data_IF_706713428435
#
_entry.id   IF_706713428435
#
_cell.length_a   1.000
_cell.length_b   1.000
_cell.length_c   1.000
_cell.angle_alpha   90.00
_cell.angle_beta   90.00
_cell.angle_gamma   90.00
#
_symmetry.space_group_name_H-M   'P 1'
#
loop_
_entity.id
_entity.type
_entity.pdbx_description
1 polymer ?
#
# COMPACT_ATOMS: atom_id res chain seq x y z
N UNK A 1 -19.61 8.35 21.67
CA UNK A 1 -18.31 8.89 21.24
C UNK A 1 -17.61 8.65 22.48
N UNK A 2 -16.31 7.64 21.98
CA UNK A 2 -15.48 7.57 23.00
C UNK A 2 -14.11 8.78 22.81
N UNK A 3 -14.60 9.50 23.77
CA UNK A 3 -13.22 10.88 23.90
C UNK A 3 -11.50 9.95 24.22
N UNK A 4 -11.20 9.93 22.78
CA UNK A 4 -9.83 10.22 22.70
C UNK A 4 -9.01 11.03 23.46
N UNK A 5 -8.33 11.07 25.19
CA UNK A 5 -6.95 11.86 25.58
C UNK A 5 -5.68 11.23 25.21
N UNK A 6 -4.98 12.40 24.76
CA UNK A 6 -3.28 12.20 24.07
C UNK A 6 -2.93 12.20 25.82
N UNK A 7 -1.61 11.48 26.00
CA UNK A 7 -0.66 11.22 27.05
C UNK A 7 -0.02 13.18 27.49
N UNK A 8 -0.10 13.21 28.71
CA UNK A 8 0.45 14.55 28.78
C UNK A 8 1.78 14.45 28.50
N UNK A 9 2.61 15.56 27.68
CA UNK A 9 3.28 15.74 27.04
C UNK A 9 3.92 15.20 25.92
N UNK A 10 2.61 14.78 25.23
CA UNK A 10 2.39 14.50 23.23
C UNK A 10 2.03 16.07 22.68
N UNK A 11 3.27 16.61 22.18
CA UNK A 11 2.69 17.76 21.08
C UNK A 11 2.97 17.60 19.84
N UNK A 12 2.96 16.16 19.38
CA UNK A 12 2.20 15.59 17.72
C UNK A 12 2.35 14.03 17.93
N UNK A 13 1.62 14.26 16.58
CA UNK A 13 0.81 12.92 16.00
C UNK A 13 1.28 12.61 14.97
N UNK A 14 2.02 11.83 14.00
CA UNK A 14 2.50 11.88 12.56
C UNK A 14 2.04 10.26 12.38
N UNK A 15 1.01 10.29 11.22
CA UNK A 15 0.62 8.99 10.90
C UNK A 15 1.38 9.00 9.76
N UNK A 16 2.45 7.38 8.84
CA UNK A 16 2.21 6.89 8.10
C UNK A 16 0.96 6.88 7.01
N UNK A 17 0.86 7.26 5.91
CA UNK A 17 -0.44 7.53 4.78
C UNK A 17 -0.40 5.94 4.51
N UNK A 18 0.79 5.27 4.24
CA UNK A 18 0.60 3.71 3.54
C UNK A 18 -0.29 2.39 4.02
N UNK A 19 0.54 2.37 5.60
CA UNK A 19 -0.10 0.95 6.08
C UNK A 19 -0.66 1.61 7.37
N UNK A 20 -0.41 2.86 8.26
CA UNK A 20 -1.04 3.26 9.13
C UNK A 20 -2.53 3.56 8.89
N UNK A 21 -3.02 4.26 7.77
CA UNK A 21 -4.13 5.16 7.28
C UNK A 21 -4.76 4.39 6.56
N UNK A 22 -4.04 3.91 5.07
CA UNK A 22 -4.30 2.68 3.79
C UNK A 22 -4.15 1.28 4.26
N UNK A 23 -4.56 0.22 3.95
CA UNK A 23 -3.96 -0.47 3.34
C UNK A 23 -3.59 -0.75 2.58
N UNK A 24 -2.19 -0.25 2.21
CA UNK A 24 -1.17 -0.78 0.78
C UNK A 24 -0.88 -2.24 0.68
N UNK A 25 -0.67 -2.87 1.51
CA UNK A 25 -0.69 -4.33 1.70
C UNK A 25 -1.82 -4.85 0.12
N UNK A 26 -3.19 -4.11 0.62
CA UNK A 26 -4.45 -4.70 -0.56
C UNK A 26 -4.36 -3.61 -1.78
N UNK A 27 -3.83 -2.85 -1.58
CA UNK A 27 -3.71 -1.76 -2.51
C UNK A 27 -2.68 -2.84 -4.01
N UNK A 28 -1.28 -3.14 -3.41
CA UNK A 28 -0.53 -3.71 -4.07
C UNK A 28 -1.07 -5.58 -4.41
N UNK A 29 -1.67 -6.12 -3.50
CA UNK A 29 -2.28 -6.93 -3.61
C UNK A 29 -2.83 -7.36 -4.97
N UNK A 30 -4.26 -6.31 -4.76
CA UNK A 30 -4.59 -5.94 -6.71
C UNK A 30 -3.87 -5.59 -7.94
N UNK A 31 -2.82 -4.89 -7.48
CA UNK A 31 -2.25 -4.69 -9.12
C UNK A 31 -1.50 -6.36 -9.25
N UNK A 32 -0.77 -7.20 -8.15
CA UNK A 32 -0.68 -8.02 -8.69
C UNK A 32 -1.24 -8.61 -9.23
N UNK A 33 -2.85 -8.85 -8.58
CA UNK A 33 -3.80 -9.64 -9.59
C UNK A 33 -4.15 -9.38 -10.68
N UNK A 34 -4.05 -7.87 -11.29
CA UNK A 34 -3.86 -7.38 -12.58
C UNK A 34 -3.04 -7.98 -13.35
N UNK A 35 -1.68 -7.71 -12.57
CA UNK A 35 -0.71 -8.08 -13.51
C UNK A 35 -0.49 -9.69 -13.86
N UNK A 36 -1.09 -10.49 -13.84
CA UNK A 36 -1.33 -11.71 -13.04
C UNK A 36 -0.02 -12.36 -12.63
N UNK A 37 0.17 -11.69 -11.48
CA UNK A 37 1.36 -12.36 -10.69
C UNK A 37 1.32 -12.57 -8.91
N UNK A 38 2.16 -13.06 -8.50
CA UNK A 38 1.55 -13.18 -7.23
C UNK A 38 2.09 -11.81 -6.11
N UNK A 39 1.66 -11.59 -5.44
CA UNK A 39 2.08 -9.94 -4.52
C UNK A 39 3.62 -10.54 -4.18
N UNK A 40 3.87 -11.45 -3.91
CA UNK A 40 5.36 -11.92 -3.18
C UNK A 40 6.19 -11.50 -4.74
N UNK A 41 5.47 -11.78 -5.66
CA UNK A 41 6.62 -11.59 -7.25
C UNK A 41 6.79 -9.70 -7.49
N UNK A 42 5.38 -9.74 -7.76
CA UNK A 42 5.44 -8.39 -7.86
C UNK A 42 6.46 -6.98 -6.71
N UNK A 43 6.10 -7.84 -5.11
CA UNK A 43 6.87 -7.04 -3.89
C UNK A 43 8.24 -7.42 -3.99
N UNK A 44 8.87 -8.27 -4.96
CA UNK A 44 10.28 -8.70 -4.50
C UNK A 44 10.59 -8.23 -5.61
N UNK A 45 10.27 -7.48 -6.87
CA UNK A 45 11.13 -6.85 -8.13
C UNK A 45 10.71 -5.28 -8.02
N UNK A 46 10.12 -4.53 -7.09
CA UNK A 46 9.77 -3.18 -6.43
C UNK A 46 11.43 -3.24 -5.39
N UNK A 47 11.30 -4.53 -4.32
CA UNK A 47 12.49 -4.23 -3.44
C UNK A 47 13.59 -4.10 -4.18
N UNK A 48 13.69 -4.94 -5.13
CA UNK A 48 15.35 -5.16 -6.03
C UNK A 48 15.53 -3.95 -6.88
N UNK A 49 13.98 -3.36 -7.11
CA UNK A 49 14.55 -1.79 -7.90
C UNK A 49 14.46 -0.70 -7.22
N UNK A 50 13.77 -0.94 -5.23
CA UNK A 50 14.30 0.28 -4.58
C UNK A 50 15.78 0.24 -4.23
N UNK A 51 16.37 -1.22 -4.08
CA UNK A 51 17.66 -1.43 -3.65
C UNK A 51 18.24 -1.23 -4.55
N UNK A 52 18.53 -0.92 -5.71
CA UNK A 52 19.48 -0.64 -6.90
C UNK A 52 19.02 1.05 -7.29
N UNK A 53 18.20 1.93 -6.49
CA UNK A 53 18.12 3.17 -6.76
C UNK A 53 17.56 3.49 -8.30
N UNK A 54 17.00 2.50 -8.61
CA UNK A 54 16.57 2.69 -10.05
C UNK A 54 14.59 2.83 -9.64
N UNK A 55 14.20 3.28 -10.75
CA UNK A 55 12.62 3.80 -11.26
C UNK A 55 11.73 2.81 -10.58
N UNK A 56 10.77 2.73 -9.60
CA UNK A 56 9.78 1.46 -9.17
C UNK A 56 8.80 1.42 -10.68
N UNK A 57 9.16 2.12 -11.33
CA UNK A 57 7.82 2.39 -12.48
C UNK A 57 8.51 1.39 -13.67
N UNK A 58 9.97 1.07 -13.44
CA UNK A 58 10.10 0.12 -14.38
C UNK A 58 9.93 -1.30 -14.20
N UNK A 59 9.18 -1.50 -12.76
CA UNK A 59 8.35 -3.30 -12.23
C UNK A 59 7.45 -3.74 -13.69
N UNK A 60 6.78 -2.54 -14.40
CA UNK A 60 5.88 -3.05 -15.15
C UNK A 60 6.28 -3.43 -16.59
N UNK A 61 7.32 -2.87 -16.94
CA UNK A 61 8.31 -3.38 -18.15
C UNK A 61 8.99 -4.77 -17.92
N UNK A 62 9.50 -4.85 -16.62
CA UNK A 62 9.73 -6.09 -16.23
C UNK A 62 8.96 -7.21 -15.86
N UNK A 63 7.60 -6.88 -15.89
CA UNK A 63 6.88 -7.77 -15.92
C UNK A 63 6.36 -8.37 -17.51
N UNK A 64 6.25 -6.97 -18.04
CA UNK A 64 6.51 -7.56 -19.59
C UNK A 64 4.64 -6.89 -19.57
N UNK A 65 3.82 -6.12 -18.65
CA UNK A 65 2.29 -5.81 -18.27
C UNK A 65 2.35 -4.16 -19.00
N UNK A 66 1.06 -3.44 -19.68
CA UNK A 66 1.02 -2.09 -19.20
C UNK A 66 0.94 -1.46 -18.38
N UNK A 67 1.39 -0.29 -18.01
CA UNK A 67 1.27 0.40 -16.68
C UNK A 67 0.37 0.71 -16.32
N UNK A 68 -0.30 0.66 -15.20
CA UNK A 68 -1.35 0.77 -14.38
C UNK A 68 -1.62 2.67 -14.27
N UNK A 69 -2.38 2.68 -15.19
CA UNK A 69 -2.48 4.67 -14.93
C UNK A 69 -3.71 5.28 -14.14
N UNK A 70 -4.53 4.04 -13.60
CA UNK A 70 -5.64 4.46 -12.19
C UNK A 70 -4.71 4.76 -11.06
N UNK A 71 -5.11 5.77 -10.23
CA UNK A 71 -4.37 5.83 -8.78
C UNK A 71 -5.19 4.53 -8.06
N UNK A 72 -4.30 4.39 -6.86
CA UNK A 72 -5.63 3.49 -5.89
C UNK A 72 -6.36 4.26 -5.54
N UNK A 73 -7.81 3.36 -5.41
CA UNK A 73 -8.95 4.08 -4.98
C UNK A 73 -8.70 3.91 -2.94
N UNK A 74 -8.56 4.96 -2.27
CA UNK A 74 -8.47 5.36 -0.76
C UNK A 74 -9.84 5.50 -0.69
N UNK A 75 -10.33 4.81 -0.17
CA UNK A 75 -11.62 4.91 0.39
C UNK A 75 -12.19 3.86 2.03
N UNK A 76 -13.02 4.55 2.80
CA UNK A 76 -13.14 4.42 3.98
C UNK A 76 -13.59 3.37 3.82
N UNK A 77 -12.99 2.26 4.40
CA UNK A 77 -13.64 0.67 4.45
C UNK A 77 -14.93 1.07 5.77
N UNK A 78 -16.17 0.66 5.07
CA UNK A 78 -17.39 0.49 5.65
C UNK A 78 -17.03 -0.63 6.60
N UNK A 79 -16.75 -0.38 8.08
CA UNK A 79 -16.53 -1.55 8.78
C UNK A 79 -17.74 -2.85 8.91
N UNK A 80 -17.39 -3.42 8.25
CA UNK A 80 -18.01 -4.96 8.42
C UNK A 80 -17.36 -5.62 9.49
N UNK A 81 -17.94 -5.53 10.86
CA UNK A 81 -17.26 -6.54 12.01
C UNK A 81 -16.38 -7.43 11.28
N UNK A 82 -15.59 -7.02 11.39
CA UNK A 82 -13.81 -7.99 11.40
C UNK A 82 -14.44 -9.22 12.64
N UNK A 83 -15.27 -10.04 13.24
CA UNK A 83 -15.11 -11.26 13.86
C UNK A 83 -14.16 -11.76 13.62
N UNK A 84 -12.78 -12.02 15.18
CA UNK A 84 -12.33 -12.23 15.04
C UNK A 84 -12.55 -13.83 15.60
#
# INVERSE_FOLDING_TARGET
>A
MTTIRMPAGVRAVVFDVGETLVDESRAWKTQAVRAGVTPFTLMGLLGALIDRNEDHRRVWDLLGVERPVEPPLIERTTSETRTK
#
